data_IF_218235398498
#
_entry.id   IF_218235398498
#
_cell.length_a   1.000
_cell.length_b   1.000
_cell.length_c   1.000
_cell.angle_alpha   90.00
_cell.angle_beta   90.00
_cell.angle_gamma   90.00
#
_symmetry.space_group_name_H-M   'P 1'
#
loop_
_entity.id
_entity.type
_entity.pdbx_description
1 polymer ?
#
# COMPACT_ATOMS: atom_id res chain seq x y z
N UNK A 1 -16.84 36.97 35.30
CA UNK A 1 -16.31 35.78 36.29
C UNK A 1 -16.98 34.75 36.30
N UNK A 2 -16.92 34.22 34.82
CA UNK A 2 -17.62 32.94 33.77
C UNK A 2 -16.45 31.57 34.34
N UNK A 3 -17.47 30.73 35.38
CA UNK A 3 -16.60 29.48 35.73
C UNK A 3 -16.40 28.84 34.19
N UNK A 4 -15.65 27.70 34.61
CA UNK A 4 -15.15 26.96 33.28
C UNK A 4 -15.57 25.46 33.81
N UNK A 5 -16.28 25.02 32.73
CA UNK A 5 -17.19 23.89 33.04
C UNK A 5 -16.30 22.60 32.41
N UNK A 6 -15.74 21.36 33.53
CA UNK A 6 -15.02 20.52 33.49
C UNK A 6 -15.75 19.25 32.50
N UNK A 7 -14.67 19.09 31.48
CA UNK A 7 -14.72 18.40 30.73
C UNK A 7 -15.05 16.65 31.52
N UNK A 8 -15.61 16.26 31.09
CA UNK A 8 -15.57 14.68 31.93
C UNK A 8 -14.58 13.76 30.96
N UNK A 9 -13.90 13.17 31.43
CA UNK A 9 -13.28 12.16 31.19
C UNK A 9 -14.08 11.03 30.04
N UNK A 10 -13.15 10.85 28.87
CA UNK A 10 -13.91 9.44 27.78
C UNK A 10 -13.32 8.30 28.26
N UNK A 11 -14.12 7.53 28.67
CA UNK A 11 -13.64 6.37 29.56
C UNK A 11 -13.96 5.23 28.16
N UNK A 12 -12.14 4.68 28.71
CA UNK A 12 -12.15 3.04 28.18
C UNK A 12 -12.46 2.37 26.87
N UNK A 13 -11.55 2.29 26.11
CA UNK A 13 -11.71 1.63 25.13
C UNK A 13 -12.47 0.37 25.09
N UNK A 14 -13.46 0.03 24.34
CA UNK A 14 -13.96 -1.18 23.73
C UNK A 14 -12.90 -1.81 22.66
N UNK A 15 -12.32 -2.84 23.07
CA UNK A 15 -11.35 -4.05 22.39
C UNK A 15 -12.24 -4.37 20.96
N UNK A 16 -12.71 -3.95 19.93
CA UNK A 16 -12.85 -3.89 18.94
C UNK A 16 -12.28 -5.47 18.23
N UNK A 17 -13.24 -6.09 18.55
CA UNK A 17 -12.73 -7.56 17.95
C UNK A 17 -12.18 -7.60 16.13
N UNK A 18 -10.76 -7.57 16.17
CA UNK A 18 -10.29 -7.70 15.28
C UNK A 18 -10.58 -8.35 14.42
N UNK A 19 -11.68 -8.28 13.22
CA UNK A 19 -12.23 -9.46 12.00
C UNK A 19 -10.65 -8.44 10.86
N UNK A 20 -9.69 -9.12 10.94
CA UNK A 20 -9.11 -9.17 9.52
C UNK A 20 -9.44 -10.82 9.29
N UNK A 21 -10.41 -10.46 8.57
CA UNK A 21 -10.68 -11.51 7.23
C UNK A 21 -8.94 -11.50 6.48
N UNK A 22 -8.70 -12.04 6.93
CA UNK A 22 -7.08 -12.09 6.11
C UNK A 22 -7.04 -11.97 4.80
N UNK A 23 -6.93 -11.27 3.64
CA UNK A 23 -6.72 -11.31 2.18
C UNK A 23 -5.86 -12.78 2.50
N UNK A 24 -6.03 -13.19 2.04
CA UNK A 24 -5.48 -14.96 1.68
C UNK A 24 -4.87 -14.68 0.25
N UNK A 25 -3.98 -14.85 -0.20
CA UNK A 25 -3.75 -14.96 -1.76
C UNK A 25 -3.52 -16.30 -2.09
N UNK A 26 -5.01 -16.17 -3.14
CA UNK A 26 -4.81 -17.20 -3.70
C UNK A 26 -3.61 -18.13 -3.92
N UNK A 27 -3.40 -19.61 -3.68
CA UNK A 27 -2.45 -20.13 -3.83
C UNK A 27 -1.94 -20.04 -4.64
N UNK A 28 -0.43 -19.69 -4.95
CA UNK A 28 0.67 -19.74 -6.05
C UNK A 28 0.46 -20.94 -6.19
N UNK A 29 0.05 -21.67 -7.70
CA UNK A 29 0.72 -23.06 -7.92
C UNK A 29 1.88 -23.43 -7.50
N UNK A 30 2.40 -24.72 -7.38
CA UNK A 30 3.78 -24.92 -6.95
C UNK A 30 4.68 -25.02 -8.27
N UNK A 31 5.89 -23.92 -7.88
CA UNK A 31 6.54 -23.62 -8.93
C UNK A 31 6.25 -22.39 -9.79
N UNK A 32 5.38 -21.74 -9.44
CA UNK A 32 5.07 -20.40 -9.80
C UNK A 32 5.58 -19.20 -9.65
N UNK A 33 6.30 -18.09 -10.07
CA UNK A 33 6.54 -17.06 -9.24
C UNK A 33 5.83 -16.09 -9.48
N UNK A 34 5.64 -15.38 -8.18
CA UNK A 34 4.63 -14.18 -7.43
C UNK A 34 4.33 -13.59 -9.04
N UNK A 35 5.94 -12.75 -9.69
CA UNK A 35 5.71 -12.40 -10.99
C UNK A 35 4.46 -13.07 -11.69
N UNK A 36 4.90 -14.37 -12.55
CA UNK A 36 4.02 -14.99 -13.26
C UNK A 36 2.97 -15.35 -13.34
N UNK A 37 2.28 -15.13 -11.54
CA UNK A 37 0.83 -15.28 -11.05
C UNK A 37 -0.03 -14.35 -11.28
N UNK A 38 1.09 -12.85 -10.92
CA UNK A 38 -0.11 -11.32 -11.44
C UNK A 38 0.18 -10.94 -12.59
N UNK A 39 1.03 -11.18 -13.50
CA UNK A 39 1.09 -11.40 -14.89
C UNK A 39 0.21 -12.19 -15.69
N UNK A 40 -0.46 -13.29 -14.74
CA UNK A 40 -1.29 -14.25 -15.84
C UNK A 40 -2.58 -13.30 -15.56
N UNK A 41 -2.94 -13.21 -14.27
CA UNK A 41 -4.71 -12.65 -13.63
C UNK A 41 -5.01 -12.03 -14.04
N UNK A 42 -4.09 -10.73 -14.15
CA UNK A 42 -4.25 -9.21 -13.96
C UNK A 42 -4.18 -8.56 -15.46
N UNK A 43 -5.19 -8.05 -15.83
CA UNK A 43 -4.76 -6.98 -17.21
C UNK A 43 -4.07 -5.74 -17.19
N UNK A 44 -4.65 -4.78 -16.01
CA UNK A 44 -3.21 -3.87 -15.51
C UNK A 44 -2.91 -3.97 -14.10
N UNK A 45 -1.64 -3.49 -14.61
CA UNK A 45 -0.67 -3.87 -13.44
C UNK A 45 0.01 -2.69 -12.63
N UNK A 46 -0.27 -2.01 -11.95
CA UNK A 46 0.26 -0.49 -11.15
C UNK A 46 1.32 -1.27 -10.28
N UNK A 47 2.31 -0.26 -10.33
CA UNK A 47 3.49 0.08 -9.40
C UNK A 47 3.64 1.39 -8.66
N UNK A 48 4.47 1.72 -7.05
CA UNK A 48 4.61 2.87 -7.61
C UNK A 48 6.36 2.92 -7.94
N UNK A 49 6.27 4.43 -8.67
CA UNK A 49 7.33 4.37 -9.22
C UNK A 49 8.36 5.07 -7.76
N UNK A 50 9.21 4.22 -7.26
CA UNK A 50 10.03 4.34 -6.05
C UNK A 50 11.28 4.61 -6.37
N UNK A 51 11.90 5.73 -6.22
CA UNK A 51 13.47 6.36 -6.54
C UNK A 51 14.21 5.13 -6.18
N UNK A 52 14.43 4.31 -6.18
CA UNK A 52 14.71 2.63 -5.39
C UNK A 52 16.34 2.79 -4.67
N UNK A 53 17.00 3.56 -6.29
CA UNK A 53 18.73 3.84 -6.09
C UNK A 53 18.70 4.67 -5.20
N UNK A 54 17.85 5.95 -4.80
CA UNK A 54 18.07 7.07 -3.91
C UNK A 54 17.95 6.53 -2.72
N UNK A 55 16.78 5.20 -2.64
CA UNK A 55 16.21 4.78 -1.14
C UNK A 55 17.35 4.32 -0.79
N UNK A 56 18.08 3.19 -1.54
CA UNK A 56 19.56 2.39 -0.87
C UNK A 56 20.34 3.45 -1.27
N UNK A 57 20.33 4.31 -1.17
CA UNK A 57 21.68 5.09 -0.39
C UNK A 57 21.76 5.36 1.04
N UNK A 58 20.30 5.49 1.67
CA UNK A 58 20.07 5.42 3.08
C UNK A 58 20.46 3.69 3.63
N UNK A 59 21.83 3.95 4.52
CA UNK A 59 22.74 3.04 4.97
C UNK A 59 21.86 1.99 5.72
N UNK A 60 20.75 2.66 6.61
CA UNK A 60 19.93 1.79 7.67
C UNK A 60 19.03 0.83 6.53
N UNK A 61 18.43 1.23 5.37
CA UNK A 61 17.54 0.44 4.68
C UNK A 61 18.08 0.08 3.08
N UNK A 62 19.43 0.47 3.23
CA UNK A 62 20.06 -0.29 1.85
C UNK A 62 19.61 -1.85 1.81
N UNK A 63 20.26 -2.09 2.82
CA UNK A 63 20.29 -4.02 3.12
C UNK A 63 19.15 -4.36 2.73
N UNK A 64 18.07 -3.78 3.60
CA UNK A 64 16.68 -4.02 3.31
C UNK A 64 15.86 -4.14 1.85
N UNK A 65 16.74 -3.32 1.10
CA UNK A 65 16.23 -3.03 0.10
C UNK A 65 16.22 -3.66 -1.26
N UNK A 66 17.86 -3.79 -0.73
CA UNK A 66 18.88 -4.88 -2.15
C UNK A 66 18.18 -6.70 -1.96
N UNK A 67 18.65 -6.98 -0.54
CA UNK A 67 17.77 -8.29 -0.45
C UNK A 67 16.52 -8.34 -0.69
N UNK A 68 15.66 -7.57 -0.79
CA UNK A 68 14.34 -7.71 -1.47
C UNK A 68 14.55 -7.44 -2.95
N UNK A 69 15.20 -7.07 -3.35
CA UNK A 69 15.17 -6.91 -4.83
C UNK A 69 13.83 -6.26 -5.34
N UNK A 70 13.47 -5.24 -5.12
CA UNK A 70 13.16 -4.76 -5.13
C UNK A 70 13.03 -4.09 -7.07
N UNK A 71 13.74 -3.49 -7.56
CA UNK A 71 14.23 -3.31 -8.83
C UNK A 71 14.43 -4.00 -9.90
N UNK A 72 14.44 -4.90 -9.40
CA UNK A 72 14.60 -6.32 -10.07
C UNK A 72 13.35 -7.08 -10.77
N UNK A 73 12.50 -7.21 -9.33
CA UNK A 73 10.97 -8.07 -9.98
C UNK A 73 10.28 -6.67 -9.96
N UNK A 74 10.49 -5.59 -10.40
CA UNK A 74 9.56 -4.70 -11.35
C UNK A 74 9.88 -4.76 -12.47
N UNK A 75 11.07 -4.69 -12.92
CA UNK A 75 12.06 -4.73 -14.42
C UNK A 75 11.12 -6.05 -14.65
N UNK A 76 11.00 -7.36 -13.91
CA UNK A 76 10.42 -8.31 -14.69
C UNK A 76 8.84 -8.59 -14.57
N UNK A 77 8.28 -7.88 -13.86
CA UNK A 77 6.38 -7.79 -13.67
C UNK A 77 6.59 -6.55 -15.28
N UNK A 78 7.58 -5.83 -15.96
CA UNK A 78 7.45 -5.06 -16.74
C UNK A 78 7.41 -5.69 -18.17
N UNK A 79 8.52 -6.18 -17.99
CA UNK A 79 9.38 -7.20 -18.58
C UNK A 79 8.11 -8.38 -19.48
N UNK A 80 6.96 -9.29 -18.16
CA UNK A 80 6.62 -10.32 -18.53
C UNK A 80 4.95 -9.41 -19.00
N UNK A 81 4.70 -8.40 -18.60
CA UNK A 81 3.20 -7.75 -18.46
C UNK A 81 3.29 -7.26 -20.41
N UNK A 82 4.67 -6.35 -20.63
CA UNK A 82 4.76 -6.17 -22.22
C UNK A 82 4.30 -7.23 -22.96
N UNK A 83 5.68 -8.31 -22.48
CA UNK A 83 5.08 -9.57 -23.56
C UNK A 83 3.37 -10.16 -23.70
N UNK A 84 3.12 -10.10 -22.89
CA UNK A 84 1.95 -10.36 -22.84
C UNK A 84 0.76 -9.80 -23.40
N UNK A 85 1.03 -8.57 -23.92
CA UNK A 85 -0.16 -7.48 -24.59
C UNK A 85 -0.59 -6.90 -23.06
N UNK A 86 -0.35 -6.83 -21.78
CA UNK A 86 -0.66 -6.29 -20.60
C UNK A 86 -0.41 -5.00 -20.32
N UNK A 87 -1.09 -3.81 -19.81
CA UNK A 87 -0.45 -2.80 -19.19
C UNK A 87 -0.21 -2.37 -18.20
N UNK A 88 1.41 -2.14 -18.03
CA UNK A 88 2.15 -2.13 -16.66
C UNK A 88 2.22 -0.24 -16.40
N UNK A 89 2.11 0.27 -15.75
CA UNK A 89 2.01 1.55 -15.32
C UNK A 89 2.58 1.91 -13.80
N UNK A 90 3.90 2.89 -13.89
CA UNK A 90 4.33 3.33 -12.53
C UNK A 90 3.41 4.38 -12.03
N UNK A 91 2.98 4.76 -10.77
CA UNK A 91 2.03 5.75 -10.65
C UNK A 91 3.08 6.71 -9.48
N UNK A 92 2.70 7.92 -9.46
CA UNK A 92 3.75 8.48 -8.33
C UNK A 92 3.83 8.11 -6.88
N UNK A 93 4.65 7.90 -6.24
CA UNK A 93 4.48 7.29 -4.71
C UNK A 93 4.25 8.37 -3.67
N UNK A 94 3.86 9.35 -3.87
CA UNK A 94 3.85 10.59 -2.95
C UNK A 94 2.42 10.41 -2.18
N UNK A 95 2.34 10.11 -0.97
CA UNK A 95 1.23 9.92 0.09
C UNK A 95 0.87 8.75 -0.21
N UNK A 96 1.09 7.60 -0.81
CA UNK A 96 0.57 6.21 -1.15
C UNK A 96 0.00 5.71 0.60
N UNK A 97 1.05 5.90 1.06
CA UNK A 97 0.87 5.43 2.58
C UNK A 97 0.16 6.08 3.55
N UNK A 98 0.08 7.28 3.41
CA UNK A 98 -0.71 8.53 4.25
C UNK A 98 -1.86 8.59 3.80
N UNK A 99 -2.24 8.60 3.00
CA UNK A 99 -3.55 9.09 1.97
C UNK A 99 -4.30 7.98 2.12
N UNK A 100 -5.80 8.71 2.74
CA UNK A 100 -7.17 7.72 2.85
C UNK A 100 -7.85 7.07 1.47
N UNK A 101 -8.38 6.78 0.82
CA UNK A 101 -9.42 6.36 -0.05
C UNK A 101 -10.51 7.49 -0.06
N UNK A 102 -10.48 8.21 1.02
CA UNK A 102 -11.46 9.25 0.72
C UNK A 102 -10.68 10.60 0.66
N UNK A 103 -9.50 10.14 0.68
CA UNK A 103 -8.76 11.92 0.07
C UNK A 103 -8.16 12.52 1.06
N UNK A 104 -8.49 12.14 2.77
CA UNK A 104 -7.99 12.93 3.92
C UNK A 104 -6.29 12.13 4.17
N UNK A 105 -5.62 13.24 4.12
CA UNK A 105 -4.18 12.34 5.20
C UNK A 105 -3.93 12.14 6.22
N UNK A 106 -3.56 11.17 6.65
CA UNK A 106 -3.65 10.17 7.85
C UNK A 106 -2.28 10.03 7.92
N UNK A 107 -0.89 11.01 8.32
CA UNK A 107 0.12 10.86 8.68
C UNK A 107 0.65 9.77 9.88
N UNK A 108 1.31 8.98 9.56
CA UNK A 108 1.63 7.74 10.71
C UNK A 108 2.99 7.40 10.11
N UNK A 109 3.82 6.48 11.17
CA UNK A 109 4.95 6.07 11.04
C UNK A 109 5.07 4.53 10.43
N UNK A 110 6.59 4.39 9.99
CA UNK A 110 6.22 3.14 9.33
C UNK A 110 5.89 1.90 10.15
N UNK A 111 5.95 2.13 11.28
CA UNK A 111 5.69 0.66 12.07
C UNK A 111 4.29 0.64 12.39
N UNK A 112 3.62 1.75 11.83
CA UNK A 112 2.11 1.69 11.85
C UNK A 112 1.10 0.50 10.94
N UNK A 113 0.91 -0.48 10.97
CA UNK A 113 0.73 -1.83 10.02
C UNK A 113 -0.96 -1.45 9.40
N UNK A 114 -1.47 -0.20 10.68
CA UNK A 114 -2.90 -0.30 9.97
C UNK A 114 -3.41 1.41 9.69
N UNK A 115 -4.00 1.46 8.86
CA UNK A 115 -4.68 2.65 8.58
C UNK A 115 -6.06 3.03 8.93
N UNK A 116 -6.19 3.91 10.46
CA UNK A 116 -7.33 4.14 10.67
C UNK A 116 -7.50 5.28 10.53
N UNK A 117 -8.60 5.80 9.66
CA UNK A 117 -8.69 7.70 9.06
C UNK A 117 -9.86 8.03 10.08
N UNK A 118 -9.42 9.02 10.45
CA UNK A 118 -10.17 10.14 11.30
C UNK A 118 -11.48 10.65 10.54
N UNK A 119 -11.31 10.87 9.65
CA UNK A 119 -12.59 11.23 8.93
C UNK A 119 -13.61 10.73 7.97
N UNK A 120 -13.32 9.34 7.57
CA UNK A 120 -13.98 8.11 7.07
C UNK A 120 -14.07 7.33 7.88
N UNK A 121 -13.45 6.86 8.93
CA UNK A 121 -13.66 5.70 9.59
C UNK A 121 -13.25 4.54 9.15
N UNK A 122 -12.76 4.36 8.19
CA UNK A 122 -11.71 3.55 7.60
C UNK A 122 -10.89 2.94 8.09
N UNK A 123 -10.92 1.15 8.80
CA UNK A 123 -9.59 0.68 9.41
C UNK A 123 -9.41 -0.80 8.59
N UNK A 124 -8.23 -0.64 7.77
CA UNK A 124 -7.80 -1.64 7.59
C UNK A 124 -6.09 -1.80 7.32
N UNK A 125 -6.09 -3.00 7.09
CA UNK A 125 -4.01 -2.86 6.99
C UNK A 125 -3.62 -2.03 5.79
N UNK A 126 -2.22 -1.31 6.18
CA UNK A 126 -1.96 0.27 5.18
C UNK A 126 -1.68 0.33 3.81
N UNK A 127 -1.07 -1.67 4.04
CA UNK A 127 -0.46 -2.23 2.51
C UNK A 127 -2.08 -1.78 1.83
N UNK A 128 -2.37 -2.52 2.28
CA UNK A 128 -4.10 -2.67 1.72
C UNK A 128 -4.61 -1.62 0.99
N UNK A 129 -4.81 -0.77 1.85
CA UNK A 129 -5.27 0.82 1.28
C UNK A 129 -4.30 1.36 0.17
N UNK A 130 -3.32 1.58 0.75
CA UNK A 130 -1.87 1.70 -0.39
C UNK A 130 -2.49 1.22 -1.73
N UNK A 131 -2.31 -0.12 -1.68
CA UNK A 131 -2.99 -0.85 -2.69
C UNK A 131 -4.33 -0.19 -3.66
N UNK A 132 -5.04 0.15 -2.91
CA UNK A 132 -6.43 0.71 -3.64
C UNK A 132 -5.84 2.04 -4.11
N UNK A 133 -5.53 2.77 -3.62
CA UNK A 133 -4.86 4.16 -3.68
C UNK A 133 -3.97 3.64 -5.15
N UNK A 134 -3.06 3.28 -5.23
CA UNK A 134 -2.16 2.85 -6.38
C UNK A 134 -3.27 2.33 -7.53
N UNK A 135 -4.17 1.43 -7.45
CA UNK A 135 -4.90 1.04 -8.46
C UNK A 135 -5.79 2.44 -8.74
N UNK A 136 -6.22 3.27 -7.81
CA UNK A 136 -6.86 4.23 -8.23
C UNK A 136 -6.58 5.57 -9.25
N UNK A 137 -5.28 5.72 -8.99
CA UNK A 137 -4.05 6.43 -9.14
C UNK A 137 -4.06 5.85 -10.68
N UNK A 138 -3.63 4.36 -10.93
CA UNK A 138 -2.98 4.35 -12.04
C UNK A 138 -4.44 4.15 -13.60
N UNK A 139 -5.63 3.63 -12.51
CA UNK A 139 -6.89 4.29 -13.46
C UNK A 139 -6.87 5.11 -14.44
N UNK A 140 -6.90 6.24 -13.39
CA UNK A 140 -6.83 7.44 -13.49
C UNK A 140 -6.12 7.98 -14.64
N UNK A 141 -4.82 7.32 -15.06
CA UNK A 141 -3.48 7.41 -15.87
C UNK A 141 -3.93 6.63 -17.15
N UNK A 142 -5.03 6.17 -17.31
CA UNK A 142 -5.49 4.98 -18.53
C UNK A 142 -7.00 5.77 -19.26
N UNK A 143 -7.54 6.24 -18.07
CA UNK A 143 -8.96 6.90 -18.12
C UNK A 143 -8.72 8.10 -19.26
#
# INVERSE_FOLDING_TARGET
>A
MSRPTRARGLKHGKKQSNQYTAFRPPPIEAGETCRNFVVKRYKYIFVEDLKIKNMAKNKKLAKSIHDAGWSMFGNFLEYKAVQKGKVFLKVPPQGTSQECLCGASVPKDLSVRIHRCPICGLVEPRDLVSAKLIERRGLAMIA
#
